data_IF_619298331441
#
_entry.id   IF_619298331441
#
_cell.length_a   1.000
_cell.length_b   1.000
_cell.length_c   1.000
_cell.angle_alpha   90.00
_cell.angle_beta   90.00
_cell.angle_gamma   90.00
#
_symmetry.space_group_name_H-M   'P 1'
#
loop_
_entity.id
_entity.type
_entity.pdbx_description
1 polymer ?
#
# COMPACT_ATOMS: atom_id res chain seq x y z
N UNK A 1 27.70 22.24 -24.21
CA UNK A 1 27.04 21.74 -22.94
C UNK A 1 26.12 20.34 -23.77
N UNK A 2 26.27 19.30 -23.56
CA UNK A 2 25.37 18.65 -24.28
C UNK A 2 24.04 18.53 -23.59
N UNK A 3 23.05 18.79 -24.28
CA UNK A 3 21.71 18.89 -23.89
C UNK A 3 21.14 17.65 -22.95
N UNK A 4 20.10 18.26 -22.22
CA UNK A 4 19.91 16.88 -20.86
C UNK A 4 18.82 15.60 -21.81
N UNK A 5 18.94 14.68 -21.58
CA UNK A 5 17.81 13.68 -22.32
C UNK A 5 17.04 13.23 -21.51
N UNK A 6 15.84 13.42 -22.09
CA UNK A 6 14.64 12.93 -21.16
C UNK A 6 14.24 11.94 -21.73
N UNK A 7 14.42 10.74 -20.92
CA UNK A 7 13.90 9.31 -20.75
C UNK A 7 12.36 9.28 -20.44
N UNK A 8 12.15 9.22 -19.23
CA UNK A 8 10.62 9.18 -18.68
C UNK A 8 10.14 10.24 -18.39
N UNK A 9 8.64 10.49 -18.22
CA UNK A 9 8.22 11.18 -17.41
C UNK A 9 6.69 10.97 -16.57
N UNK A 10 6.90 11.17 -15.58
CA UNK A 10 5.69 10.41 -14.59
C UNK A 10 4.88 11.51 -13.93
N UNK A 11 3.58 11.78 -13.75
CA UNK A 11 2.79 12.85 -12.98
C UNK A 11 2.00 11.93 -12.10
N UNK A 12 2.11 12.23 -10.87
CA UNK A 12 1.45 12.37 -9.72
C UNK A 12 0.58 13.03 -9.87
N UNK A 13 -1.06 12.87 -9.49
CA UNK A 13 -2.04 13.94 -9.05
C UNK A 13 -3.01 13.08 -7.77
N UNK A 14 -2.98 14.43 -6.98
CA UNK A 14 -3.03 13.98 -5.41
C UNK A 14 -4.65 14.48 -5.70
N UNK A 15 -5.62 13.65 -5.04
CA UNK A 15 -6.98 13.87 -4.05
C UNK A 15 -6.75 13.96 -2.97
N UNK A 16 -7.60 14.91 -2.27
CA UNK A 16 -7.42 15.32 -0.87
C UNK A 16 -8.66 14.64 -0.63
N UNK A 17 -8.77 13.65 0.65
CA UNK A 17 -9.86 13.21 1.50
C UNK A 17 -9.51 13.75 2.87
N UNK A 18 -11.31 14.60 3.12
CA UNK A 18 -11.31 14.92 4.60
C UNK A 18 -12.24 14.36 5.44
N UNK A 19 -12.93 12.97 4.95
CA UNK A 19 -13.75 12.29 5.86
C UNK A 19 -13.79 11.05 4.82
N UNK A 20 -14.15 9.53 5.71
CA UNK A 20 -14.42 8.42 5.28
C UNK A 20 -15.12 8.00 5.36
N UNK A 21 -16.55 7.12 4.92
CA UNK A 21 -17.77 7.04 5.12
C UNK A 21 -18.41 5.27 4.94
N UNK A 22 -18.91 4.75 4.80
CA UNK A 22 -19.70 3.28 4.45
C UNK A 22 -20.63 3.73 3.85
N UNK A 23 -20.84 3.40 2.72
CA UNK A 23 -22.38 3.86 1.55
C UNK A 23 -22.86 2.45 0.76
N UNK A 24 -23.90 2.21 0.50
CA UNK A 24 -24.27 1.57 -0.96
C UNK A 24 -23.34 1.07 -2.01
N UNK A 25 -22.07 2.17 -2.04
CA UNK A 25 -21.23 1.77 -3.16
C UNK A 25 -19.60 2.39 -3.04
N UNK A 26 -18.89 2.09 -3.94
CA UNK A 26 -17.69 3.14 -3.37
C UNK A 26 -17.38 4.00 -4.28
N UNK A 27 -17.41 5.34 -4.10
CA UNK A 27 -17.23 6.62 -4.62
C UNK A 27 -16.57 7.28 -3.90
N UNK A 28 -16.15 8.70 -4.80
CA UNK A 28 -15.65 10.09 -4.12
C UNK A 28 -16.17 11.66 -4.32
N UNK A 29 -17.08 11.95 -3.36
CA UNK A 29 -17.32 13.14 -3.63
C UNK A 29 -17.28 14.08 -2.84
N UNK A 30 -17.21 15.23 -3.25
CA UNK A 30 -16.74 16.71 -2.37
C UNK A 30 -15.88 16.30 -1.29
N UNK A 31 -14.72 15.67 -1.76
CA UNK A 31 -13.22 14.96 -0.41
C UNK A 31 -13.78 14.05 0.32
N UNK A 32 -14.97 13.35 0.25
CA UNK A 32 -15.17 12.42 0.91
C UNK A 32 -15.21 10.83 -0.17
N UNK A 33 -14.50 10.04 0.76
CA UNK A 33 -14.49 8.80 0.46
C UNK A 33 -15.43 8.23 0.70
N UNK A 34 -16.85 7.85 0.10
CA UNK A 34 -17.33 6.58 0.46
C UNK A 34 -17.11 5.12 0.00
N UNK A 35 -16.89 4.13 1.11
CA UNK A 35 -16.30 2.40 0.53
C UNK A 35 -17.86 1.70 1.08
N UNK A 36 -18.20 1.14 -0.14
CA UNK A 36 -19.31 0.02 -0.11
C UNK A 36 -19.62 -1.01 1.24
N UNK A 37 -20.56 -0.70 1.76
CA UNK A 37 -20.65 -1.27 3.20
C UNK A 37 -20.41 -3.09 3.06
N UNK A 38 -20.41 -3.53 2.18
CA UNK A 38 -20.48 -4.77 1.80
C UNK A 38 -19.74 -5.16 0.94
N UNK A 39 -17.93 -4.76 0.75
CA UNK A 39 -17.23 -4.87 0.21
C UNK A 39 -16.50 -6.07 0.37
N UNK A 40 -16.83 -6.77 1.77
CA UNK A 40 -16.08 -7.95 1.73
C UNK A 40 -17.03 -9.54 1.53
N UNK A 41 -18.14 -8.73 0.95
CA UNK A 41 -19.19 -10.06 0.55
C UNK A 41 -18.60 -10.47 -0.26
N UNK A 42 -18.03 -11.63 -0.41
CA UNK A 42 -17.54 -13.02 -1.70
C UNK A 42 -16.00 -12.71 -1.62
N UNK A 43 -15.62 -11.58 -1.09
CA UNK A 43 -13.79 -11.32 -0.80
C UNK A 43 -12.70 -12.26 -1.06
N UNK A 44 -13.29 -13.67 -0.28
CA UNK A 44 -12.52 -14.61 -0.45
C UNK A 44 -12.83 -15.68 -2.09
N UNK A 45 -13.64 -15.25 -2.57
CA UNK A 45 -14.05 -16.17 -3.91
C UNK A 45 -13.98 -15.28 -4.58
N UNK A 46 -12.70 -14.52 -4.44
CA UNK A 46 -12.40 -13.13 -5.64
C UNK A 46 -11.62 -14.16 -6.45
N UNK A 47 -11.33 -13.57 -7.90
CA UNK A 47 -10.27 -14.32 -8.69
C UNK A 47 -8.85 -14.05 -8.33
N UNK A 48 -8.43 -12.48 -8.05
CA UNK A 48 -7.02 -12.99 -7.54
C UNK A 48 -6.73 -13.31 -6.32
N UNK A 49 -7.96 -13.80 -5.59
CA UNK A 49 -7.34 -14.63 -4.58
C UNK A 49 -6.81 -15.74 -4.12
N UNK A 50 -5.88 -15.79 -3.21
CA UNK A 50 -4.79 -17.18 -3.08
C UNK A 50 -4.90 -17.15 -1.47
N UNK A 51 -4.59 -18.70 -0.92
CA UNK A 51 -4.89 -18.47 0.03
C UNK A 51 -6.03 -18.09 1.15
N UNK A 52 -7.36 -18.28 0.69
CA UNK A 52 -8.34 -18.07 1.11
C UNK A 52 -8.36 -18.92 2.26
N UNK A 53 -8.36 -20.13 2.28
CA UNK A 53 -7.87 -21.40 3.64
C UNK A 53 -7.08 -20.99 4.58
N UNK A 54 -6.55 -20.00 4.49
CA UNK A 54 -5.47 -19.51 5.50
C UNK A 54 -6.24 -18.40 6.18
N UNK A 55 -8.09 -17.69 6.14
CA UNK A 55 -7.91 -16.52 6.76
C UNK A 55 -9.36 -17.44 6.82
N UNK A 56 -9.18 -16.56 8.16
CA UNK A 56 -10.45 -17.40 9.44
C UNK A 56 -11.42 -15.30 9.60
N UNK A 57 -11.47 -14.62 9.61
CA UNK A 57 -11.65 -13.51 9.50
C UNK A 57 -11.42 -11.98 8.81
N UNK A 58 -11.94 -11.35 8.30
CA UNK A 58 -11.46 -9.90 7.78
C UNK A 58 -12.59 -8.51 8.78
N UNK A 59 -11.68 -7.53 9.37
CA UNK A 59 -12.98 -6.70 9.64
C UNK A 59 -11.77 -5.25 9.07
N UNK A 60 -13.19 -4.53 8.35
CA UNK A 60 -12.45 -3.34 8.33
C UNK A 60 -13.15 -2.19 8.72
N UNK A 61 -12.45 -0.92 9.16
CA UNK A 61 -12.72 -0.44 9.95
C UNK A 61 -12.08 1.00 9.21
N UNK A 62 -12.97 1.95 10.26
CA UNK A 62 -12.44 3.57 9.38
C UNK A 62 -11.86 4.18 11.47
N UNK A 63 -10.81 4.89 11.11
CA UNK A 63 -10.19 5.44 12.36
C UNK A 63 -9.71 6.53 11.97
N UNK A 64 -10.96 7.55 12.68
CA UNK A 64 -10.40 8.97 12.78
C UNK A 64 -9.29 9.28 13.30
N UNK A 65 -8.07 10.45 13.03
CA UNK A 65 -7.23 10.98 14.17
C UNK A 65 -7.28 11.23 15.86
N UNK A 66 -8.45 11.52 15.90
CA UNK A 66 -9.02 11.78 17.71
C UNK A 66 -9.22 10.29 17.86
N UNK A 67 -9.62 8.77 17.02
CA UNK A 67 -10.05 7.68 17.84
C UNK A 67 -8.84 6.76 17.97
N UNK A 68 -7.53 7.43 17.68
CA UNK A 68 -6.60 6.64 17.37
C UNK A 68 -6.09 5.42 18.90
N UNK A 69 -6.55 6.06 20.04
CA UNK A 69 -6.61 5.74 21.37
C UNK A 69 -6.99 3.97 21.24
N UNK A 70 -6.69 3.03 20.79
CA UNK A 70 -7.55 2.07 20.43
C UNK A 70 -6.57 0.71 20.37
N UNK A 71 -6.93 -0.53 20.29
CA UNK A 71 -5.48 -1.89 20.65
C UNK A 71 -6.11 -2.08 19.00
N UNK A 72 -4.51 -2.27 18.44
CA UNK A 72 -4.57 -2.99 17.07
C UNK A 72 -3.54 -4.19 17.58
N UNK A 73 -3.77 -5.22 16.58
CA UNK A 73 -3.57 -6.27 16.32
C UNK A 73 -1.72 -5.56 15.56
N UNK A 74 -0.73 -6.33 14.87
CA UNK A 74 0.65 -6.03 14.69
C UNK A 74 0.62 -5.60 13.46
N UNK A 75 0.68 -4.32 13.15
CA UNK A 75 0.68 -3.60 11.63
C UNK A 75 1.88 -4.16 11.01
N UNK A 76 1.35 -4.87 9.70
CA UNK A 76 2.13 -5.16 8.39
C UNK A 76 2.07 -4.51 7.91
N UNK A 77 1.63 -3.10 7.26
CA UNK A 77 1.96 -2.36 6.62
C UNK A 77 0.92 -1.06 6.49
N UNK A 78 1.61 0.23 6.32
CA UNK A 78 1.24 1.15 5.80
C UNK A 78 1.29 1.80 4.23
N UNK A 79 0.11 1.85 3.60
CA UNK A 79 0.24 2.19 2.63
C UNK A 79 -0.93 2.83 1.67
N UNK A 80 -0.58 3.74 0.16
CA UNK A 80 -1.64 4.52 0.24
C UNK A 80 -2.26 4.01 -0.65
N UNK A 81 -3.23 4.47 -1.57
CA UNK A 81 -4.85 4.56 -2.10
C UNK A 81 -3.82 5.07 -3.37
N UNK A 82 -3.42 4.49 -4.16
CA UNK A 82 -2.51 4.89 -5.11
C UNK A 82 -3.38 3.94 -6.65
N UNK A 83 -3.40 4.52 -7.52
CA UNK A 83 -3.31 3.75 -9.53
C UNK A 83 -2.64 4.49 -10.52
N UNK A 84 -2.38 3.28 -10.89
CA UNK A 84 -1.72 3.99 -12.05
C UNK A 84 -2.80 3.61 -13.52
N UNK A 85 -3.07 5.59 -13.86
CA UNK A 85 -4.53 5.40 -15.00
C UNK A 85 -3.68 5.38 -16.30
N UNK A 86 -2.36 5.71 -16.41
CA UNK A 86 -1.93 5.73 -17.61
C UNK A 86 -0.21 5.35 -17.40
N UNK A 87 0.12 4.29 -18.84
CA UNK A 87 1.25 3.95 -18.25
C UNK A 87 2.19 2.93 -17.61
N UNK A 88 3.69 2.80 -17.04
CA UNK A 88 4.07 1.92 -16.25
C UNK A 88 4.30 2.32 -15.14
N UNK A 89 4.86 1.58 -13.93
CA UNK A 89 5.40 2.34 -12.72
C UNK A 89 6.66 3.11 -13.13
N UNK A 90 6.64 4.54 -12.61
CA UNK A 90 7.62 5.26 -12.74
C UNK A 90 7.65 5.98 -14.18
N UNK A 91 6.50 5.90 -15.19
CA UNK A 91 5.78 6.98 -15.71
C UNK A 91 4.37 7.02 -16.32
N UNK A 92 4.22 7.80 -17.69
CA UNK A 92 2.66 8.37 -17.51
C UNK A 92 2.26 9.01 -16.17
N UNK A 93 0.96 8.26 -15.76
CA UNK A 93 0.06 9.30 -14.92
C UNK A 93 -0.68 8.44 -13.70
N UNK A 94 -0.05 8.72 -12.66
CA UNK A 94 -0.34 8.24 -11.42
C UNK A 94 -1.91 9.43 -10.30
N UNK A 95 -2.63 8.62 -10.05
CA UNK A 95 -3.52 9.13 -8.53
C UNK A 95 -3.17 8.38 -7.72
N UNK A 96 -3.37 9.37 -7.12
CA UNK A 96 -3.00 9.14 -5.64
C UNK A 96 -4.01 9.36 -4.38
N UNK A 97 -4.75 8.72 -3.55
CA UNK A 97 -5.38 9.47 -2.42
C UNK A 97 -4.41 10.35 -1.36
N UNK A 98 -4.92 11.55 -0.66
CA UNK A 98 -3.89 11.89 0.31
C UNK A 98 -5.48 12.52 1.31
N UNK A 99 -5.10 12.59 2.79
CA UNK A 99 -5.79 12.92 3.86
C UNK A 99 -6.19 11.40 4.26
N UNK A 100 -5.95 10.39 3.73
CA UNK A 100 -6.10 8.82 4.16
C UNK A 100 -5.31 8.01 3.51
N UNK A 101 -4.70 6.99 4.37
CA UNK A 101 -4.04 6.10 4.98
C UNK A 101 -4.83 4.56 4.68
N UNK A 102 -3.99 3.25 4.29
CA UNK A 102 -4.75 1.71 4.36
C UNK A 102 -3.48 1.34 5.43
N UNK A 103 -4.44 0.50 6.63
CA UNK A 103 -3.59 -0.04 7.46
C UNK A 103 -3.79 -1.40 7.89
N UNK A 104 -2.91 -2.14 7.35
CA UNK A 104 -3.08 -3.56 7.31
C UNK A 104 -2.39 -3.95 8.91
N UNK A 105 -3.58 -5.09 9.37
CA UNK A 105 -3.33 -5.59 10.87
C UNK A 105 -2.97 -6.99 10.45
N UNK A 106 -2.51 -7.85 11.14
CA UNK A 106 -3.00 -9.25 11.63
C UNK A 106 -2.40 -10.17 12.60
N UNK A 107 -3.55 -10.87 13.27
CA UNK A 107 -3.20 -12.20 14.13
C UNK A 107 -3.37 -13.41 13.82
N UNK A 108 -3.22 -14.46 14.48
CA UNK A 108 -3.99 -15.99 14.69
C UNK A 108 -5.30 -15.40 15.31
N UNK A 109 -5.98 -16.97 15.32
CA UNK A 109 -7.56 -16.91 16.35
C UNK A 109 -6.87 -16.93 17.86
N UNK A 110 -5.54 -17.69 18.01
CA UNK A 110 -5.43 -18.07 19.24
C UNK A 110 -4.76 -16.88 19.60
N UNK A 111 -4.39 -15.81 18.81
CA UNK A 111 -3.40 -14.19 19.40
C UNK A 111 -2.14 -14.30 19.12
N UNK A 112 -1.67 -15.02 18.40
CA UNK A 112 -0.10 -15.10 18.06
C UNK A 112 -0.27 -14.48 16.70
N UNK A 113 0.64 -12.96 16.85
CA UNK A 113 0.88 -11.81 16.27
C UNK A 113 1.41 -12.40 15.02
N UNK A 114 1.01 -11.70 13.86
CA UNK A 114 1.83 -11.48 12.55
C UNK A 114 3.09 -10.76 13.11
N UNK A 115 3.98 -11.22 13.43
CA UNK A 115 5.36 -10.39 13.77
C UNK A 115 6.65 -11.61 13.89
N UNK A 116 7.97 -11.57 13.63
CA UNK A 116 8.91 -11.74 13.86
C UNK A 116 9.91 -11.04 14.87
N UNK A 117 10.04 -10.00 14.92
CA UNK A 117 10.92 -9.25 15.40
C UNK A 117 10.49 -7.68 15.88
N UNK A 118 10.05 -7.39 16.77
CA UNK A 118 9.55 -5.64 17.08
C UNK A 118 8.16 -6.04 17.56
N UNK A 119 6.90 -6.43 18.50
CA UNK A 119 5.76 -5.56 18.93
C UNK A 119 5.36 -4.45 18.28
N UNK A 120 4.46 -4.49 16.99
CA UNK A 120 3.43 -3.01 17.01
C UNK A 120 1.97 -3.11 17.57
N UNK A 121 1.96 -4.57 18.19
CA UNK A 121 0.80 -4.57 18.55
C UNK A 121 0.54 -3.51 19.64
N UNK A 122 -1.11 -2.82 20.77
CA UNK A 122 -0.98 -2.59 21.21
C UNK A 122 -1.93 -1.38 21.08
N UNK A 123 -1.66 -0.29 21.97
CA UNK A 123 -2.79 1.15 21.63
C UNK A 123 -1.91 1.49 20.32
N UNK A 124 -2.90 2.12 19.46
CA UNK A 124 -2.27 2.67 17.94
C UNK A 124 -1.32 4.07 18.11
N UNK A 125 -1.65 4.84 18.92
CA UNK A 125 -1.32 5.94 18.90
C UNK A 125 0.00 5.99 20.10
N UNK A 126 -0.12 4.77 20.53
CA UNK A 126 1.39 4.82 21.67
C UNK A 126 2.43 4.10 20.75
N UNK A 127 1.99 3.11 19.72
CA UNK A 127 2.78 2.09 18.69
C UNK A 127 3.39 3.02 17.47
N UNK A 128 2.50 3.90 17.06
CA UNK A 128 3.23 4.78 15.93
C UNK A 128 3.33 5.91 16.17
N UNK A 129 4.40 6.14 15.68
CA UNK A 129 5.55 7.97 14.92
C UNK A 129 4.68 8.40 14.58
N UNK A 130 3.14 9.18 14.18
CA UNK A 130 2.75 9.70 13.46
C UNK A 130 3.51 10.89 12.60
N UNK A 131 2.99 11.33 11.36
CA UNK A 131 4.06 12.54 10.87
C UNK A 131 5.28 12.34 9.97
N UNK A 132 5.42 10.86 10.09
CA UNK A 132 7.23 10.97 9.62
C UNK A 132 7.06 10.63 8.38
N UNK A 133 8.19 10.39 7.25
CA UNK A 133 7.93 9.76 6.29
C UNK A 133 8.34 8.51 6.38
N UNK A 134 6.85 7.46 5.75
CA UNK A 134 6.47 6.42 5.58
C UNK A 134 5.16 6.00 7.06
N UNK A 135 4.83 6.93 7.57
CA UNK A 135 3.71 6.60 8.53
C UNK A 135 2.86 7.76 8.39
N UNK A 136 1.57 7.09 8.53
CA UNK A 136 0.38 8.35 8.26
C UNK A 136 0.58 9.67 8.54
N UNK A 137 -0.18 10.82 8.17
CA UNK A 137 0.26 11.83 8.88
C UNK A 137 -0.35 12.14 10.15
N UNK A 138 -0.50 13.45 11.01
CA UNK A 138 -1.09 13.52 12.19
C UNK A 138 -2.56 13.37 12.08
N UNK A 139 -2.94 14.42 10.59
CA UNK A 139 -4.61 14.47 10.37
C UNK A 139 -4.83 13.26 9.54
N UNK A 140 -4.24 12.42 8.90
CA UNK A 140 -4.79 11.39 8.47
C UNK A 140 -5.72 10.34 8.53
N UNK A 141 -6.93 10.18 7.82
CA UNK A 141 -7.80 9.41 8.16
C UNK A 141 -7.24 7.50 8.05
N UNK A 142 -7.59 6.49 8.80
CA UNK A 142 -6.95 5.21 8.28
C UNK A 142 -8.12 4.06 7.95
N UNK A 143 -7.99 3.69 7.20
CA UNK A 143 -8.76 2.51 6.51
C UNK A 143 -8.08 1.45 7.07
N UNK A 144 -8.37 0.71 8.05
CA UNK A 144 -7.87 -0.20 8.81
C UNK A 144 -8.37 -1.44 8.62
N UNK A 145 -7.74 -2.55 7.70
CA UNK A 145 -8.00 -3.82 7.08
C UNK A 145 -7.44 -5.19 8.80
N UNK A 146 -8.21 -5.54 9.09
CA UNK A 146 -7.71 -6.55 10.32
C UNK A 146 -8.03 -7.79 9.83
N UNK A 147 -6.76 -8.76 9.76
CA UNK A 147 -7.24 -10.04 9.33
C UNK A 147 -6.56 -11.09 10.36
N UNK A 148 -7.10 -11.77 10.51
CA UNK A 148 -7.34 -13.09 11.52
C UNK A 148 -7.08 -14.00 10.82
N UNK A 149 -5.88 -14.56 11.04
CA UNK A 149 -5.35 -15.65 10.11
C UNK A 149 -5.85 -16.98 11.05
N UNK A 150 -5.62 -18.40 10.65
CA UNK A 150 -5.82 -19.37 10.92
C UNK A 150 -4.40 -19.93 11.70
N UNK A 151 -4.59 -20.73 13.25
CA UNK A 151 -3.18 -20.99 13.50
C UNK A 151 -2.41 -21.77 12.59
N UNK A 152 -1.30 -21.83 13.58
CA UNK A 152 0.17 -21.68 12.87
C UNK A 152 0.42 -20.91 11.32
N UNK A 153 -0.41 -20.15 11.08
CA UNK A 153 -0.15 -19.03 9.08
C UNK A 153 0.27 -17.54 9.61
N UNK A 154 0.60 -17.20 11.08
CA UNK A 154 1.48 -15.86 11.35
C UNK A 154 2.71 -15.95 10.95
N UNK A 155 3.36 -17.66 11.34
CA UNK A 155 4.71 -17.55 11.17
C UNK A 155 4.92 -18.29 10.08
N UNK A 156 4.51 -17.93 9.04
CA UNK A 156 4.44 -19.26 8.14
C UNK A 156 4.22 -18.27 6.63
N UNK A 157 4.96 -17.92 5.58
CA UNK A 157 5.07 -16.97 4.77
C UNK A 157 3.62 -16.98 3.83
N UNK A 158 2.95 -18.13 3.49
CA UNK A 158 1.72 -17.82 2.90
C UNK A 158 0.71 -16.68 3.90
N UNK A 159 0.40 -17.31 5.03
CA UNK A 159 -0.37 -16.64 5.59
C UNK A 159 -0.56 -15.13 5.21
N UNK A 160 0.79 -14.49 5.80
CA UNK A 160 0.85 -12.90 5.82
C UNK A 160 0.89 -12.48 4.15
N UNK A 161 1.41 -12.99 3.24
CA UNK A 161 0.53 -12.86 1.71
C UNK A 161 -0.68 -12.94 1.56
N UNK A 162 -1.27 -13.79 2.03
CA UNK A 162 -3.06 -14.33 1.59
C UNK A 162 -3.42 -12.36 2.41
N UNK A 163 -3.18 -12.30 3.77
CA UNK A 163 -3.17 -10.93 4.62
C UNK A 163 -3.17 -9.80 3.15
N UNK A 164 -1.94 -9.43 2.79
CA UNK A 164 -1.46 -8.50 2.03
C UNK A 164 -2.35 -8.49 0.39
N UNK A 165 -2.55 -9.89 0.00
CA UNK A 165 -3.50 -10.10 -0.81
C UNK A 165 -4.99 -9.59 -0.98
N UNK A 166 -5.68 -10.01 0.01
CA UNK A 166 -7.15 -9.45 0.39
C UNK A 166 -7.22 -8.28 0.78
N UNK A 167 -6.13 -7.56 1.63
CA UNK A 167 -5.90 -6.30 1.31
C UNK A 167 -6.01 -5.47 0.16
N UNK A 168 -5.25 -5.69 -0.44
CA UNK A 168 -5.11 -5.23 -1.53
C UNK A 168 -6.36 -5.71 -3.13
N UNK A 169 -7.04 -6.67 -2.54
CA UNK A 169 -8.38 -7.05 -3.79
C UNK A 169 -9.05 -5.94 -2.90
N UNK A 170 -9.72 -5.61 -1.54
CA UNK A 170 -10.63 -4.21 -1.36
C UNK A 170 -10.13 -3.07 -1.32
N UNK A 171 -8.73 -2.59 -1.11
CA UNK A 171 -8.23 -1.41 -1.66
C UNK A 171 -8.48 -1.22 -3.72
N UNK A 172 -8.33 -2.26 -4.24
CA UNK A 172 -8.36 -2.30 -5.57
C UNK A 172 -10.33 -1.62 -5.76
N UNK A 173 -11.39 -1.76 -5.40
CA UNK A 173 -12.15 -1.32 -5.43
C UNK A 173 -12.40 0.12 -5.21
N UNK A 174 -11.74 1.32 -4.58
CA UNK A 174 -11.54 2.19 -3.98
C UNK A 174 -10.67 2.71 -5.14
N UNK A 175 -9.69 1.69 -5.69
CA UNK A 175 -8.83 2.02 -6.82
C UNK A 175 -9.45 2.24 -8.25
N UNK A 176 -10.00 1.26 -8.70
CA UNK A 176 -11.11 1.14 -9.76
C UNK A 176 -12.00 2.32 -10.16
N UNK A 177 -12.35 3.42 -8.67
CA UNK A 177 -12.94 4.97 -9.18
C UNK A 177 -12.10 5.42 -9.24
N UNK A 178 -10.98 5.49 -8.67
CA UNK A 178 -9.78 6.64 -8.67
C UNK A 178 -9.07 6.77 -10.20
N UNK A 179 -9.59 5.36 -10.64
CA UNK A 179 -9.09 5.45 -11.93
C UNK A 179 -9.56 6.10 -12.60
N UNK A 180 -10.73 6.10 -12.63
CA UNK A 180 -11.74 6.75 -13.46
C UNK A 180 -11.96 8.29 -13.22
N UNK A 181 -11.77 8.77 -12.16
CA UNK A 181 -11.89 10.11 -12.00
C UNK A 181 -10.88 11.13 -13.15
N UNK A 182 -11.68 12.05 -13.46
CA UNK A 182 -10.97 13.52 -14.41
C UNK A 182 -9.63 14.05 -13.63
N UNK A 183 -8.50 13.44 -13.30
CA UNK A 183 -7.52 13.96 -12.95
C UNK A 183 -7.17 15.56 -13.07
N UNK A 184 -8.03 16.07 -13.75
CA UNK A 184 -8.32 17.77 -13.71
C UNK A 184 -9.23 18.62 -12.29
N UNK A 185 -9.75 17.38 -11.47
CA UNK A 185 -10.03 18.12 -10.52
C UNK A 185 -8.74 17.26 -9.48
N UNK A 186 -7.80 17.22 -9.56
CA UNK A 186 -6.79 16.87 -8.30
C UNK A 186 -6.24 18.39 -7.55
N UNK A 187 -6.59 18.12 -6.64
CA UNK A 187 -5.97 18.97 -5.42
C UNK A 187 -4.40 19.73 -5.51
N UNK A 188 -3.19 18.53 -6.32
CA UNK A 188 -2.31 18.67 -6.08
C UNK A 188 -1.51 17.75 -7.81
N UNK A 189 -0.88 18.53 -8.38
CA UNK A 189 0.32 17.95 -9.30
C UNK A 189 1.39 17.93 -9.13
N UNK A 190 2.08 16.75 -9.54
CA UNK A 190 3.99 16.88 -9.31
C UNK A 190 4.38 16.09 -10.86
N UNK A 191 5.12 16.78 -11.54
CA UNK A 191 5.75 16.25 -12.20
C UNK A 191 7.24 15.92 -12.34
N UNK A 192 7.52 14.55 -12.87
CA UNK A 192 9.17 14.26 -12.68
C UNK A 192 9.28 13.33 -13.93
N UNK A 193 10.55 14.50 -14.31
CA UNK A 193 11.52 13.96 -15.01
C UNK A 193 12.76 12.93 -14.97
N UNK A 194 12.66 11.58 -15.54
CA UNK A 194 13.39 10.93 -15.52
C UNK A 194 14.86 10.97 -16.57
N UNK A 195 16.09 11.48 -16.00
CA UNK A 195 16.97 12.65 -16.95
C UNK A 195 18.35 11.93 -17.31
N UNK A 196 18.74 11.96 -18.28
CA UNK A 196 20.42 11.26 -18.09
C UNK A 196 21.23 12.99 -18.53
N UNK A 197 21.97 13.09 -17.67
CA UNK A 197 22.65 14.29 -17.96
C UNK A 197 24.46 14.14 -18.06
N UNK A 198 24.45 14.08 -19.55
CA UNK A 198 26.07 13.79 -20.06
C UNK A 198 26.95 14.59 -19.29
N UNK A 199 28.40 13.92 -19.43
CA UNK A 199 29.32 14.63 -18.76
C UNK A 199 29.11 14.94 -17.12
N UNK A 200 28.20 14.13 -16.72
CA UNK A 200 27.80 14.69 -15.10
C UNK A 200 28.26 13.29 -14.41
N UNK A 201 28.37 13.22 -13.28
CA UNK A 201 28.64 12.05 -12.39
C UNK A 201 27.36 11.35 -12.24
N UNK A 202 27.42 10.25 -12.32
CA UNK A 202 26.71 9.14 -12.41
C UNK A 202 26.05 9.07 -10.56
N UNK A 203 25.07 8.70 -10.02
CA UNK A 203 24.61 8.71 -8.44
C UNK A 203 23.91 7.20 -8.64
N UNK A 204 24.19 6.75 -7.45
CA UNK A 204 23.41 5.42 -7.45
C UNK A 204 22.78 5.60 -5.72
N UNK A 205 21.62 5.05 -5.37
CA UNK A 205 21.30 5.46 -4.33
C UNK A 205 20.91 3.77 -4.26
N UNK A 206 21.40 3.03 -2.57
CA UNK A 206 21.51 1.95 -2.77
C UNK A 206 20.76 1.40 -1.47
N UNK A 207 19.37 0.93 -1.71
CA UNK A 207 18.46 0.66 -0.34
C UNK A 207 18.74 -1.21 0.05
N UNK A 208 19.22 -0.99 1.15
CA UNK A 208 19.60 -2.42 1.65
C UNK A 208 17.43 -3.06 1.86
N UNK A 209 17.04 -3.79 2.00
CA UNK A 209 15.69 -4.38 1.94
C UNK A 209 16.18 -5.68 2.59
N UNK A 210 15.01 -6.32 3.77
CA UNK A 210 15.00 -7.23 4.23
C UNK A 210 14.40 -8.35 3.52
N UNK A 211 14.84 -9.91 3.06
CA UNK A 211 14.58 -10.65 2.60
C UNK A 211 15.27 -12.08 2.79
N UNK A 212 14.44 -12.10 3.65
CA UNK A 212 15.08 -13.58 4.97
C UNK A 212 13.71 -13.54 5.57
N UNK A 213 13.54 -15.01 5.43
CA UNK A 213 12.39 -16.14 6.71
C UNK A 213 10.91 -15.75 5.88
N UNK A 214 10.26 -15.54 6.75
CA UNK A 214 8.15 -15.85 6.52
C UNK A 214 8.26 -14.44 6.21
N UNK A 215 8.36 -13.35 7.22
CA UNK A 215 8.13 -12.29 7.54
C UNK A 215 9.08 -10.62 7.21
N UNK A 216 10.06 -11.00 6.37
CA UNK A 216 10.67 -9.94 6.17
C UNK A 216 10.68 -10.07 4.58
N UNK A 217 9.84 -9.62 3.88
CA UNK A 217 9.62 -10.07 2.22
C UNK A 217 9.57 -8.48 2.18
N UNK A 218 9.72 -8.22 0.55
CA UNK A 218 10.13 -6.95 -0.03
C UNK A 218 9.09 -7.44 -1.84
N UNK A 219 7.84 -6.74 -1.55
CA UNK A 219 7.35 -6.87 -3.50
C UNK A 219 7.95 -5.78 -4.12
N UNK A 220 8.27 -6.35 -5.12
CA UNK A 220 8.56 -5.11 -6.22
C UNK A 220 7.50 -5.56 -7.55
N UNK A 221 7.26 -3.84 -8.49
CA UNK A 221 6.67 -4.42 -9.62
C UNK A 221 5.08 -4.80 -9.39
N UNK A 222 4.39 -4.28 -8.61
CA UNK A 222 2.68 -4.51 -8.44
C UNK A 222 2.19 -4.13 -9.32
N UNK A 223 1.21 -4.22 -9.84
CA UNK A 223 0.37 -3.85 -11.04
C UNK A 223 -0.40 -2.57 -10.62
N UNK A 224 -0.37 -2.23 -9.28
CA UNK A 224 -0.82 -0.95 -8.59
C UNK A 224 0.48 0.03 -7.53
N UNK A 225 0.90 0.92 -7.66
CA UNK A 225 1.53 1.80 -6.84
C UNK A 225 1.52 1.29 -5.53
N UNK A 226 2.47 1.15 -4.67
CA UNK A 226 2.05 -0.11 -3.53
C UNK A 226 0.98 -0.78 -3.37
N UNK A 227 0.86 -1.40 -4.14
CA UNK A 227 0.02 -2.81 -4.60
C UNK A 227 0.92 -4.24 -3.89
N UNK A 228 0.18 -5.36 -3.95
CA UNK A 228 0.95 -6.46 -3.73
C UNK A 228 0.64 -7.32 -4.60
N UNK A 229 -0.60 -7.07 -5.65
CA UNK A 229 -1.15 -8.05 -6.79
C UNK A 229 -0.28 -7.96 -8.00
N UNK A 230 0.84 -9.01 -8.19
CA UNK A 230 1.03 -8.64 -9.17
C UNK A 230 2.88 -8.28 -8.65
N UNK A 231 3.16 -8.19 -7.66
CA UNK A 231 4.40 -8.18 -6.61
C UNK A 231 5.59 -9.18 -7.22
N UNK A 232 6.60 -9.47 -7.38
CA UNK A 232 7.75 -10.18 -7.19
C UNK A 232 8.32 -9.79 -5.90
N UNK A 233 8.42 -10.99 -5.47
CA UNK A 233 9.25 -11.28 -3.91
C UNK A 233 10.55 -11.12 -4.72
N UNK A 234 11.28 -10.37 -3.26
CA UNK A 234 12.44 -10.28 -3.55
C UNK A 234 13.34 -11.64 -3.31
N UNK A 235 12.46 -12.84 -2.41
CA UNK A 235 12.83 -14.17 -1.74
C UNK A 235 13.09 -15.06 -3.00
N UNK A 236 12.04 -14.62 -3.92
CA UNK A 236 11.56 -15.68 -5.23
C UNK A 236 12.57 -15.27 -6.10
N UNK A 237 12.80 -13.49 -5.89
CA UNK A 237 14.26 -13.52 -7.04
C UNK A 237 15.30 -13.63 -6.74
N UNK A 238 15.60 -14.60 -5.52
CA UNK A 238 16.88 -15.13 -5.17
C UNK A 238 18.10 -13.93 -4.19
N UNK A 239 17.40 -12.51 -3.65
CA UNK A 239 18.07 -11.91 -3.41
C UNK A 239 18.88 -10.82 -4.23
N UNK A 240 18.35 -11.20 -5.83
CA UNK A 240 19.44 -10.58 -6.74
C UNK A 240 19.55 -8.62 -6.98
N UNK A 241 20.45 -7.79 -6.45
CA UNK A 241 19.93 -6.68 -6.40
C UNK A 241 18.99 -6.38 -8.29
N UNK A 242 18.67 -5.11 -7.83
CA UNK A 242 17.59 -4.95 -8.83
C UNK A 242 17.76 -3.06 -8.64
N UNK A 243 17.88 -3.01 -10.24
CA UNK A 243 17.97 -1.51 -10.71
C UNK A 243 16.87 -0.94 -10.83
N UNK A 244 15.95 0.35 -10.02
CA UNK A 244 15.08 0.86 -10.43
C UNK A 244 15.55 2.28 -10.31
N UNK A 245 14.83 2.88 -11.71
CA UNK A 245 14.52 4.41 -11.78
C UNK A 245 14.02 5.10 -10.36
N UNK A 246 14.55 6.27 -10.34
CA UNK A 246 13.81 7.37 -10.01
C UNK A 246 12.44 7.36 -9.31
N UNK A 247 11.79 7.28 -11.19
CA UNK A 247 10.31 7.31 -10.93
C UNK A 247 9.97 6.11 -10.56
N UNK A 248 10.46 5.02 -11.01
CA UNK A 248 9.69 3.88 -10.35
C UNK A 248 9.77 3.69 -8.79
N UNK A 249 10.82 3.95 -8.16
CA UNK A 249 11.07 4.10 -6.38
C UNK A 249 9.62 5.10 -5.82
N UNK A 250 9.61 6.27 -6.96
CA UNK A 250 8.66 7.15 -6.37
C UNK A 250 7.28 7.19 -6.98
N UNK A 251 6.49 5.60 -7.84
CA UNK A 251 5.50 5.83 -8.17
C UNK A 251 5.30 4.26 -7.31
N UNK A 252 5.79 4.16 -6.46
CA UNK A 252 5.37 2.80 -5.61
C UNK A 252 5.89 1.31 -5.74
N UNK A 253 6.86 1.14 -6.84
CA UNK A 253 7.81 0.23 -6.82
C UNK A 253 7.98 -0.77 -5.63
N UNK A 254 8.04 -0.37 -4.89
CA UNK A 254 8.14 -1.15 -3.87
C UNK A 254 7.14 -0.87 -2.65
N UNK A 255 6.83 -2.66 -1.55
CA UNK A 255 6.15 -2.32 -0.95
C UNK A 255 6.84 -3.45 0.56
N UNK A 256 6.89 -3.36 1.37
CA UNK A 256 6.83 -4.06 2.54
C UNK A 256 5.54 -4.86 2.66
N UNK A 257 6.05 -6.27 2.36
CA UNK A 257 4.99 -7.33 2.53
C UNK A 257 5.34 -7.78 4.27
N UNK A 258 5.60 -7.21 5.13
CA UNK A 258 5.79 -7.48 6.80
C UNK A 258 6.66 -6.44 7.24
#
# INVERSE_FOLDING_TARGET
MEQEIILRRLVIKAFHITEVEFSDRTYIEDKVLYIRKDILDGILQHEDMEGQELIEKIDLNIINPKERHKFVNSIMDFSPVATKVLGALGEGITHVLTGVQVMLTGAEECGIQVAEFGSSEGILDEQVVFGRRGTPAEDDIIVHIDVTLRNGQATNRPGPMAAHRVCDIIIQEIRNYLKKINGRYCDEKHEYLDKIRPGKKKVVIVKQVAGQGCMYDTGLFAKEPGGHIGCKSIIDMGNMPVVVSPNEYRDGILRAMN
#
